data_IF_267532462980
#
_entry.id   IF_267532462980
#
_cell.length_a   1.000
_cell.length_b   1.000
_cell.length_c   1.000
_cell.angle_alpha   90.00
_cell.angle_beta   90.00
_cell.angle_gamma   90.00
#
_symmetry.space_group_name_H-M   'P 1'
#
loop_
_entity.id
_entity.type
_entity.pdbx_description
1 polymer ?
#
# COMPACT_ATOMS: atom_id res chain seq x y z
N UNK A 1 -21.69 38.11 -42.95
CA UNK A 1 -21.07 38.94 -42.16
C UNK A 1 -22.38 39.41 -41.51
N UNK A 2 -21.64 39.91 -40.06
CA UNK A 2 -23.10 40.30 -39.29
C UNK A 2 -23.20 41.47 -39.69
N UNK A 3 -25.24 41.77 -39.53
CA UNK A 3 -25.88 42.74 -39.72
C UNK A 3 -25.64 43.33 -38.80
N UNK A 4 -24.62 44.52 -38.47
CA UNK A 4 -24.62 45.28 -37.64
C UNK A 4 -25.46 46.90 -37.99
N UNK A 5 -26.08 47.35 -37.66
CA UNK A 5 -26.77 48.22 -37.87
C UNK A 5 -25.80 49.95 -38.04
N UNK A 6 -26.26 50.65 -38.90
CA UNK A 6 -25.37 51.91 -38.91
C UNK A 6 -25.42 52.97 -37.85
N UNK A 7 -25.72 52.41 -36.75
CA UNK A 7 -25.38 53.20 -35.29
C UNK A 7 -24.03 52.07 -34.37
N UNK A 8 -23.26 51.25 -35.12
CA UNK A 8 -22.47 50.34 -34.35
C UNK A 8 -21.48 50.86 -34.55
N UNK A 9 -20.09 51.58 -33.91
CA UNK A 9 -19.23 51.53 -34.60
C UNK A 9 -18.27 51.12 -35.12
N UNK A 10 -17.22 51.78 -36.03
CA UNK A 10 -16.44 51.00 -37.41
C UNK A 10 -15.78 49.80 -36.50
N UNK A 11 -14.82 50.12 -35.49
CA UNK A 11 -14.20 49.66 -34.85
C UNK A 11 -15.02 48.09 -33.82
N UNK A 12 -16.10 48.65 -33.52
CA UNK A 12 -16.63 47.43 -32.59
C UNK A 12 -16.76 46.52 -34.15
N UNK A 13 -17.10 46.55 -35.09
CA UNK A 13 -17.59 45.64 -36.45
C UNK A 13 -16.57 44.88 -36.88
N UNK A 14 -15.19 45.55 -36.61
CA UNK A 14 -13.49 44.87 -36.74
C UNK A 14 -13.27 43.76 -35.90
N UNK A 15 -13.72 44.36 -34.25
CA UNK A 15 -13.47 43.14 -33.51
C UNK A 15 -14.94 42.10 -33.40
N UNK A 16 -16.08 42.36 -33.67
CA UNK A 16 -16.92 41.40 -34.05
C UNK A 16 -16.46 40.27 -35.08
N UNK A 17 -16.00 40.96 -36.30
CA UNK A 17 -15.43 40.03 -37.36
C UNK A 17 -14.41 38.77 -36.34
N UNK A 18 -13.46 39.35 -35.96
CA UNK A 18 -12.55 38.21 -35.01
C UNK A 18 -12.86 37.61 -33.98
N UNK A 19 -13.71 38.00 -33.46
CA UNK A 19 -14.35 37.31 -31.77
C UNK A 19 -15.40 36.00 -32.66
N UNK A 20 -15.41 36.54 -33.57
CA UNK A 20 -16.25 35.48 -34.58
C UNK A 20 -15.39 34.03 -34.69
N UNK A 21 -14.59 34.12 -34.65
CA UNK A 21 -13.16 33.00 -34.61
C UNK A 21 -13.02 32.24 -33.70
N UNK A 22 -13.56 32.39 -32.92
CA UNK A 22 -13.50 32.21 -31.29
C UNK A 22 -14.00 31.37 -30.62
N UNK A 23 -13.62 30.07 -30.26
CA UNK A 23 -14.65 28.83 -29.59
C UNK A 23 -15.39 29.18 -28.61
N UNK A 24 -14.92 30.12 -27.93
CA UNK A 24 -15.06 30.99 -26.73
C UNK A 24 -16.17 31.27 -26.32
N UNK A 25 -17.33 31.58 -25.71
CA UNK A 25 -18.24 32.74 -26.02
C UNK A 25 -17.71 33.88 -25.59
N UNK A 26 -18.10 35.18 -26.07
CA UNK A 26 -17.35 36.24 -26.40
C UNK A 26 -18.82 37.32 -26.52
N UNK A 27 -18.86 37.98 -25.13
CA UNK A 27 -19.78 39.28 -25.64
C UNK A 27 -18.91 40.77 -25.14
N UNK A 28 -19.41 42.02 -25.99
CA UNK A 28 -19.07 43.04 -25.16
C UNK A 28 -20.53 43.80 -25.02
N UNK A 29 -20.01 44.26 -23.41
CA UNK A 29 -21.27 44.99 -23.22
C UNK A 29 -20.79 46.83 -23.11
N UNK A 30 -21.50 47.91 -23.45
CA UNK A 30 -21.86 49.03 -22.89
C UNK A 30 -21.40 49.30 -21.22
N UNK A 31 -21.48 50.70 -20.93
CA UNK A 31 -21.42 51.55 -19.79
C UNK A 31 -22.77 50.86 -18.67
N UNK A 32 -23.97 50.91 -19.50
CA UNK A 32 -24.99 50.36 -19.01
C UNK A 32 -25.47 48.99 -18.91
N UNK A 33 -24.45 48.36 -19.25
CA UNK A 33 -24.05 46.61 -19.70
C UNK A 33 -25.22 46.22 -20.52
N UNK A 34 -25.42 46.92 -21.52
CA UNK A 34 -25.78 46.56 -22.49
C UNK A 34 -25.41 45.63 -23.52
N UNK A 35 -26.22 44.83 -24.29
CA UNK A 35 -25.43 43.87 -25.21
C UNK A 35 -25.30 44.64 -26.62
N UNK A 36 -23.97 44.83 -26.57
CA UNK A 36 -23.23 45.71 -28.11
C UNK A 36 -22.85 44.49 -29.23
N UNK A 37 -22.09 43.57 -29.11
CA UNK A 37 -21.61 42.59 -29.84
C UNK A 37 -21.77 40.97 -29.19
N UNK A 38 -21.77 39.85 -29.61
CA UNK A 38 -22.14 38.53 -28.93
C UNK A 38 -21.48 37.70 -30.16
N UNK A 39 -20.38 36.69 -30.12
CA UNK A 39 -20.21 36.06 -31.23
C UNK A 39 -20.98 34.44 -30.71
N UNK A 40 -20.88 34.26 -32.37
CA UNK A 40 -21.57 32.58 -32.92
C UNK A 40 -21.79 31.74 -31.34
N UNK A 41 -20.35 31.24 -30.69
CA UNK A 41 -19.94 30.72 -29.78
C UNK A 41 -21.09 31.08 -28.37
N UNK A 42 -21.09 32.66 -28.07
CA UNK A 42 -21.81 32.27 -27.04
C UNK A 42 -23.33 32.40 -27.45
N UNK A 43 -23.98 33.04 -29.28
CA UNK A 43 -25.04 32.63 -29.22
C UNK A 43 -25.35 31.03 -28.84
N UNK A 44 -24.76 30.17 -29.63
CA UNK A 44 -25.01 28.38 -29.57
C UNK A 44 -24.57 28.22 -27.77
N UNK A 45 -24.36 28.65 -27.12
CA UNK A 45 -24.09 28.28 -25.62
C UNK A 45 -25.33 28.84 -25.14
N UNK A 46 -26.15 30.19 -24.98
CA UNK A 46 -27.21 30.78 -24.26
C UNK A 46 -28.65 30.38 -25.27
N UNK A 47 -28.53 29.63 -26.22
CA UNK A 47 -29.50 29.36 -27.33
C UNK A 47 -30.33 30.42 -27.64
N UNK A 48 -29.69 31.50 -27.71
CA UNK A 48 -30.19 32.79 -28.17
C UNK A 48 -29.59 33.16 -30.24
N UNK A 49 -30.57 33.73 -30.42
CA UNK A 49 -30.30 34.41 -31.48
C UNK A 49 -29.84 35.83 -31.24
N UNK A 50 -28.59 36.72 -32.75
CA UNK A 50 -28.68 37.50 -32.37
C UNK A 50 -29.08 38.68 -31.88
N UNK A 51 -30.30 39.03 -32.45
CA UNK A 51 -31.38 40.21 -32.31
C UNK A 51 -31.81 39.75 -30.87
N UNK A 52 -32.33 38.70 -30.56
CA UNK A 52 -33.00 38.32 -29.18
C UNK A 52 -31.83 38.93 -28.04
N UNK A 53 -30.88 38.76 -28.05
CA UNK A 53 -29.75 39.39 -26.70
C UNK A 53 -29.49 41.40 -27.17
N UNK A 54 -29.30 41.01 -28.41
CA UNK A 54 -28.65 42.50 -28.96
C UNK A 54 -29.65 43.69 -28.11
N UNK A 55 -28.66 44.72 -27.24
CA UNK A 55 -28.63 45.70 -26.33
C UNK A 55 -30.15 45.14 -25.05
N UNK A 56 -29.99 43.92 -25.55
CA UNK A 56 -30.34 43.65 -23.67
C UNK A 56 -29.38 43.24 -22.65
N UNK A 57 -30.00 43.72 -21.00
CA UNK A 57 -29.50 43.88 -19.97
C UNK A 57 -29.54 42.25 -19.42
N UNK A 58 -28.35 42.50 -17.85
CA UNK A 58 -28.71 41.15 -17.60
C UNK A 58 -29.88 41.04 -16.87
N UNK A 59 -31.11 41.66 -16.30
CA UNK A 59 -32.36 41.69 -15.72
C UNK A 59 -32.82 41.06 -16.90
N UNK A 60 -32.40 41.19 -18.11
CA UNK A 60 -34.10 40.23 -19.06
C UNK A 60 -33.09 38.81 -19.29
N UNK A 61 -32.09 38.97 -18.43
CA UNK A 61 -31.36 37.51 -19.34
C UNK A 61 -31.00 36.13 -18.14
N UNK A 62 -31.04 36.91 -17.20
CA UNK A 62 -30.35 36.09 -15.67
C UNK A 62 -31.64 35.95 -14.47
N UNK A 63 -32.28 35.09 -14.22
CA UNK A 63 -32.60 35.06 -12.64
C UNK A 63 -32.78 36.47 -11.95
N UNK A 64 -33.85 37.15 -11.63
CA UNK A 64 -33.68 38.16 -10.55
C UNK A 64 -33.07 37.92 -9.34
N UNK A 65 -32.78 36.88 -8.85
CA UNK A 65 -31.63 36.00 -7.69
C UNK A 65 -30.37 36.47 -7.71
N UNK A 66 -29.68 36.17 -8.97
CA UNK A 66 -29.17 36.40 -9.55
C UNK A 66 -28.06 37.45 -10.20
N UNK A 67 -29.01 38.49 -10.54
CA UNK A 67 -28.64 40.24 -11.04
C UNK A 67 -28.04 40.49 -9.76
N UNK A 68 -27.98 40.55 -8.17
CA UNK A 68 -27.13 41.37 -7.18
C UNK A 68 -25.35 40.76 -7.66
N UNK A 69 -25.43 39.28 -7.54
CA UNK A 69 -24.22 38.65 -7.67
C UNK A 69 -23.50 39.12 -9.17
N UNK A 70 -24.00 39.47 -9.90
CA UNK A 70 -23.40 39.66 -11.35
C UNK A 70 -23.02 41.69 -11.50
N UNK A 71 -23.85 42.25 -10.48
CA UNK A 71 -23.47 43.36 -10.34
C UNK A 71 -22.46 43.60 -9.50
N UNK A 72 -22.15 42.98 -8.49
CA UNK A 72 -21.18 42.93 -7.40
C UNK A 72 -20.00 42.34 -8.27
N UNK A 73 -19.94 41.47 -9.70
CA UNK A 73 -18.69 41.14 -10.66
C UNK A 73 -18.18 42.14 -11.24
N UNK A 74 -19.15 43.09 -11.95
CA UNK A 74 -19.14 43.81 -12.63
C UNK A 74 -18.23 45.24 -11.46
N UNK A 75 -18.70 45.68 -10.64
CA UNK A 75 -18.04 46.66 -9.71
C UNK A 75 -16.54 46.08 -8.89
N UNK A 76 -17.08 44.91 -8.84
CA UNK A 76 -15.45 44.23 -8.68
C UNK A 76 -14.33 44.40 -10.05
N UNK A 77 -14.90 44.19 -10.84
CA UNK A 77 -14.16 44.04 -12.27
C UNK A 77 -13.78 45.50 -12.38
N UNK A 78 -14.67 46.27 -12.20
CA UNK A 78 -14.35 47.98 -12.37
C UNK A 78 -13.14 48.54 -11.63
N UNK A 79 -13.62 48.48 -10.11
CA UNK A 79 -12.08 48.64 -9.49
C UNK A 79 -11.18 47.85 -9.79
N UNK A 80 -10.53 46.83 -10.07
CA UNK A 80 -9.31 45.93 -10.57
C UNK A 80 -9.54 45.75 -12.15
N UNK A 81 -9.92 46.24 -13.06
CA UNK A 81 -9.58 46.09 -14.39
C UNK A 81 -9.97 44.70 -15.19
N UNK A 82 -10.11 43.90 -13.91
CA UNK A 82 -10.23 42.65 -14.64
C UNK A 82 -11.06 41.79 -13.91
N UNK A 83 -12.74 40.80 -13.96
CA UNK A 83 -13.09 40.26 -13.21
C UNK A 83 -12.71 38.27 -13.12
N UNK A 84 -12.91 37.59 -12.45
CA UNK A 84 -13.15 36.08 -13.36
C UNK A 84 -13.83 35.56 -12.00
N UNK A 85 -14.96 34.74 -12.21
CA UNK A 85 -16.24 34.24 -11.34
C UNK A 85 -16.94 33.11 -12.38
N UNK A 86 -16.81 32.20 -11.39
CA UNK A 86 -17.57 30.78 -11.85
C UNK A 86 -18.99 31.15 -11.09
N UNK A 87 -19.89 31.09 -12.09
CA UNK A 87 -21.56 31.07 -12.56
C UNK A 87 -22.04 30.19 -13.34
N UNK A 88 -23.42 30.11 -13.35
CA UNK A 88 -24.34 29.64 -14.20
C UNK A 88 -24.69 30.39 -15.01
N UNK A 89 -24.83 30.48 -16.77
CA UNK A 89 -24.90 30.91 -17.73
C UNK A 89 -26.63 30.73 -17.92
N UNK A 90 -27.90 30.69 -18.31
CA UNK A 90 -29.18 30.48 -18.17
C UNK A 90 -29.21 30.48 -19.36
N UNK A 91 -29.57 29.14 -20.42
CA UNK A 91 -30.52 29.09 -21.44
C UNK A 91 -31.90 29.40 -21.55
N UNK A 92 -32.15 29.71 -23.59
CA UNK A 92 -33.69 30.22 -23.78
C UNK A 92 -34.66 28.94 -23.03
N UNK A 93 -34.17 27.57 -23.42
CA UNK A 93 -34.79 26.65 -22.83
C UNK A 93 -35.11 26.33 -21.32
N UNK A 94 -34.64 27.33 -20.11
CA UNK A 94 -34.52 27.09 -18.91
C UNK A 94 -33.29 26.26 -18.28
N UNK A 95 -32.57 25.75 -19.18
CA UNK A 95 -31.18 25.23 -18.34
C UNK A 95 -30.19 26.36 -18.02
N UNK A 96 -29.37 25.92 -17.15
CA UNK A 96 -28.57 26.32 -16.69
C UNK A 96 -27.49 25.67 -17.03
N UNK A 97 -25.70 26.44 -17.17
CA UNK A 97 -24.69 25.53 -17.79
C UNK A 97 -24.04 26.08 -17.17
N UNK A 98 -23.02 25.21 -16.24
CA UNK A 98 -21.79 25.98 -15.07
C UNK A 98 -21.00 26.72 -16.64
N UNK A 99 -20.46 28.40 -16.35
CA UNK A 99 -19.58 28.53 -16.96
C UNK A 99 -18.78 29.63 -15.84
N UNK A 100 -17.15 29.76 -16.71
CA UNK A 100 -16.36 30.50 -16.11
C UNK A 100 -16.61 32.36 -17.32
N UNK A 101 -17.24 33.15 -16.19
CA UNK A 101 -16.90 34.48 -16.81
C UNK A 101 -15.70 35.54 -16.53
N UNK A 102 -15.09 35.84 -17.34
CA UNK A 102 -13.97 36.52 -17.63
C UNK A 102 -14.23 37.85 -18.00
N UNK A 103 -14.00 38.84 -17.41
CA UNK A 103 -14.26 40.05 -17.89
C UNK A 103 -13.39 40.99 -17.74
N UNK A 104 -13.03 42.03 -18.64
CA UNK A 104 -12.08 43.05 -18.95
C UNK A 104 -12.41 44.33 -18.79
N UNK A 105 -12.44 45.14 -18.94
CA UNK A 105 -12.27 47.10 -19.75
C UNK A 105 -11.85 47.19 -20.24
N UNK A 106 -12.47 47.61 -21.59
CA UNK A 106 -11.82 47.97 -22.98
C UNK A 106 -12.48 49.48 -22.96
N UNK A 107 -11.37 50.67 -23.57
CA UNK A 107 -12.06 51.83 -23.80
C UNK A 107 -11.79 52.09 -25.31
N UNK A 108 -12.98 52.22 -25.91
CA UNK A 108 -13.61 52.37 -27.51
C UNK A 108 -12.43 53.42 -27.59
N UNK A 109 -12.33 53.23 -29.07
CA UNK A 109 -11.81 54.78 -30.03
C UNK A 109 -12.70 55.59 -29.90
N UNK A 110 -14.29 55.82 -29.30
CA UNK A 110 -15.09 56.71 -29.20
C UNK A 110 -14.59 57.11 -28.15
N UNK A 111 -13.58 56.66 -27.12
CA UNK A 111 -13.59 57.71 -25.66
C UNK A 111 -15.03 56.79 -24.55
N UNK A 112 -15.86 55.61 -25.43
CA UNK A 112 -16.57 54.84 -24.31
C UNK A 112 -15.80 54.30 -24.19
N UNK A 113 -16.90 53.63 -22.56
CA UNK A 113 -15.67 52.51 -21.76
C UNK A 113 -16.99 51.04 -21.87
N UNK A 114 -16.31 50.32 -22.36
CA UNK A 114 -17.31 48.70 -22.46
C UNK A 114 -16.37 47.53 -22.22
N UNK A 115 -17.40 46.71 -21.60
CA UNK A 115 -16.78 45.76 -20.79
C UNK A 115 -16.38 44.46 -21.79
N UNK A 116 -15.63 43.95 -21.82
CA UNK A 116 -15.30 42.30 -22.79
C UNK A 116 -15.47 41.08 -21.76
N UNK A 117 -16.40 40.17 -22.11
CA UNK A 117 -16.75 39.24 -21.38
C UNK A 117 -16.26 37.72 -22.14
N UNK A 118 -15.85 37.08 -21.68
CA UNK A 118 -15.11 35.55 -22.19
C UNK A 118 -16.30 34.89 -21.18
N UNK A 119 -17.20 33.91 -21.98
CA UNK A 119 -17.91 33.10 -21.11
C UNK A 119 -17.52 31.89 -21.42
N UNK A 120 -16.77 30.82 -20.93
CA UNK A 120 -16.22 29.08 -20.96
C UNK A 120 -17.20 28.67 -20.48
N UNK A 121 -17.64 27.11 -21.28
CA UNK A 121 -18.66 26.42 -20.53
C UNK A 121 -17.42 25.32 -19.93
N UNK A 122 -18.18 25.17 -18.97
CA UNK A 122 -17.02 23.69 -17.49
C UNK A 122 -18.22 22.68 -17.24
N UNK A 123 -18.90 22.46 -18.61
CA UNK A 123 -20.04 21.65 -18.04
C UNK A 123 -19.10 19.91 -18.03
N UNK A 124 -18.93 20.00 -19.27
CA UNK A 124 -17.50 18.73 -19.11
C UNK A 124 -16.70 18.70 -18.09
N UNK A 125 -16.04 19.70 -17.60
CA UNK A 125 -14.80 19.74 -16.68
C UNK A 125 -15.48 19.17 -15.30
N UNK A 126 -17.23 19.83 -15.20
CA UNK A 126 -17.65 19.48 -13.90
C UNK A 126 -18.11 18.10 -14.07
N UNK A 127 -18.34 17.80 -14.73
CA UNK A 127 -18.79 15.77 -14.83
C UNK A 127 -17.86 15.17 -14.64
N UNK A 128 -16.89 15.70 -15.12
CA UNK A 128 -15.35 14.86 -14.95
C UNK A 128 -15.18 14.66 -13.44
N UNK A 129 -15.23 16.24 -12.95
CA UNK A 129 -14.85 16.35 -11.59
C UNK A 129 -15.78 16.00 -10.47
N UNK A 130 -17.34 15.27 -10.99
CA UNK A 130 -18.32 14.93 -9.71
C UNK A 130 -17.76 13.18 -10.33
N UNK A 131 -17.83 12.73 -11.31
CA UNK A 131 -17.01 11.18 -11.39
C UNK A 131 -15.83 11.14 -10.71
N UNK A 132 -14.71 11.54 -10.65
CA UNK A 132 -13.22 11.25 -10.36
C UNK A 132 -13.77 10.94 -8.68
N UNK A 133 -14.88 12.23 -8.52
CA UNK A 133 -15.30 12.54 -6.60
C UNK A 133 -15.76 11.13 -6.12
N UNK A 134 -16.76 10.60 -7.00
CA UNK A 134 -17.71 9.02 -6.99
C UNK A 134 -16.66 8.05 -6.71
N UNK A 135 -15.61 8.58 -7.80
CA UNK A 135 -14.86 7.05 -7.94
C UNK A 135 -13.67 6.73 -6.75
N UNK A 136 -13.31 8.20 -5.69
CA UNK A 136 -12.21 7.94 -5.25
C UNK A 136 -13.34 7.67 -3.80
N UNK A 137 -14.68 8.18 -3.53
CA UNK A 137 -15.57 8.17 -2.32
C UNK A 137 -15.83 6.26 -2.54
N UNK A 138 -15.93 5.53 -3.67
CA UNK A 138 -16.63 3.80 -3.67
C UNK A 138 -14.68 3.24 -3.85
N UNK A 139 -13.27 3.90 -3.91
CA UNK A 139 -11.93 3.22 -3.51
C UNK A 139 -12.22 3.42 -2.48
N UNK A 140 -12.15 4.56 -1.72
CA UNK A 140 -11.79 3.70 -0.03
C UNK A 140 -12.85 3.93 0.72
N UNK A 141 -13.94 3.76 0.31
CA UNK A 141 -14.66 2.55 1.00
C UNK A 141 -14.47 1.22 0.72
N UNK A 142 -13.60 0.78 -0.22
CA UNK A 142 -13.50 -0.68 -0.48
C UNK A 142 -11.90 -1.04 -0.07
N UNK A 143 -11.33 0.24 -0.04
CA UNK A 143 -9.77 -0.20 1.05
C UNK A 143 -10.35 -0.19 2.57
N UNK A 144 -10.95 0.89 3.00
CA UNK A 144 -11.58 0.06 4.20
C UNK A 144 -12.37 -1.20 4.62
N UNK A 145 -13.43 -1.68 3.94
CA UNK A 145 -13.55 -2.95 3.95
C UNK A 145 -12.62 -3.75 4.15
N UNK A 146 -11.69 -3.92 2.63
CA UNK A 146 -10.61 -5.04 2.19
C UNK A 146 -9.28 -4.70 3.87
N UNK A 147 -9.30 -3.47 4.19
CA UNK A 147 -8.43 -3.30 5.62
C UNK A 147 -8.91 -4.28 7.00
N UNK A 148 -10.06 -4.05 7.08
CA UNK A 148 -11.18 -4.55 7.95
C UNK A 148 -10.65 -6.77 7.83
N UNK A 149 -10.92 -6.94 6.96
CA UNK A 149 -10.82 -8.12 6.82
C UNK A 149 -9.21 -8.66 6.51
N UNK A 150 -8.64 -8.19 6.02
CA UNK A 150 -7.19 -7.89 6.28
C UNK A 150 -6.66 -8.56 7.74
N UNK A 151 -6.95 -7.30 8.56
CA UNK A 151 -6.92 -7.08 10.07
C UNK A 151 -7.92 -8.23 10.99
N UNK A 152 -8.94 -8.88 10.00
CA UNK A 152 -9.18 -10.39 10.82
C UNK A 152 -8.66 -11.70 10.74
N UNK A 153 -8.13 -11.71 9.29
CA UNK A 153 -6.91 -12.46 9.04
C UNK A 153 -5.60 -12.54 9.90
N UNK A 154 -4.85 -11.49 9.68
CA UNK A 154 -3.63 -11.05 10.38
C UNK A 154 -3.99 -11.59 12.30
N UNK A 155 -5.47 -11.10 13.19
CA UNK A 155 -5.17 -11.94 14.39
C UNK A 155 -5.42 -13.47 14.30
N UNK A 156 -6.18 -13.90 13.00
CA UNK A 156 -5.83 -15.53 13.16
C UNK A 156 -4.53 -15.90 13.21
N UNK A 157 -4.09 -15.18 12.32
CA UNK A 157 -2.76 -15.64 12.01
C UNK A 157 -1.80 -15.36 13.33
N UNK A 158 -1.55 -14.11 14.15
CA UNK A 158 -1.04 -14.09 15.22
C UNK A 158 -1.30 -14.79 16.62
N UNK A 159 -2.75 -15.56 16.68
CA UNK A 159 -2.87 -16.88 17.58
C UNK A 159 -1.61 -18.11 17.13
N UNK A 160 -1.64 -18.41 15.80
CA UNK A 160 -0.24 -19.54 15.44
C UNK A 160 0.99 -19.18 15.63
N UNK A 161 1.44 -17.75 16.61
CA UNK A 161 2.57 -17.44 16.56
C UNK A 161 2.84 -18.54 17.91
N UNK A 162 4.48 -18.58 18.07
CA UNK A 162 4.92 -19.59 18.64
C UNK A 162 5.21 -18.68 19.77
N UNK A 163 4.97 -19.24 21.11
CA UNK A 163 4.56 -18.15 22.79
C UNK A 163 6.04 -19.15 23.46
N UNK A 164 6.87 -17.94 24.02
CA UNK A 164 7.87 -18.12 24.72
C UNK A 164 7.38 -19.40 25.92
N UNK A 165 7.71 -20.40 26.09
CA UNK A 165 7.81 -21.09 27.59
C UNK A 165 9.40 -21.75 28.24
N UNK A 166 8.66 -22.21 29.66
CA UNK A 166 10.01 -22.96 30.23
C UNK A 166 9.29 -24.88 30.25
N UNK A 167 9.94 -25.48 29.81
CA UNK A 167 9.62 -27.09 30.04
C UNK A 167 10.76 -27.66 30.84
N UNK A 168 10.55 -28.22 31.75
CA UNK A 168 11.71 -29.01 32.24
C UNK A 168 12.59 -28.15 32.79
N UNK A 169 14.29 -28.56 32.14
CA UNK A 169 15.23 -27.56 31.68
C UNK A 169 15.73 -26.85 30.80
N UNK A 170 14.13 -26.51 30.14
CA UNK A 170 14.81 -25.41 28.62
C UNK A 170 13.76 -24.72 28.59
N UNK A 171 14.36 -23.28 28.44
CA UNK A 171 13.56 -21.96 28.35
C UNK A 171 13.71 -21.95 26.95
N UNK A 172 12.68 -21.54 26.33
CA UNK A 172 12.56 -21.34 25.14
C UNK A 172 12.16 -19.52 25.05
N UNK A 173 12.46 -18.35 24.28
CA UNK A 173 12.31 -17.12 23.47
C UNK A 173 12.04 -17.44 22.16
N UNK A 174 10.49 -16.39 21.76
CA UNK A 174 10.49 -16.63 20.83
C UNK A 174 9.76 -15.02 20.45
N UNK A 175 9.47 -14.79 19.01
CA UNK A 175 9.56 -13.53 18.40
C UNK A 175 8.99 -13.58 16.92
N UNK A 176 8.47 -12.91 16.84
CA UNK A 176 7.39 -13.16 15.23
C UNK A 176 7.10 -11.80 14.96
N UNK A 177 7.19 -11.26 14.08
CA UNK A 177 6.62 -9.89 13.11
C UNK A 177 6.51 -9.94 11.49
N UNK A 178 5.02 -9.94 11.23
CA UNK A 178 5.24 -10.13 9.72
C UNK A 178 5.67 -8.63 8.96
N UNK A 179 6.06 -8.51 8.46
CA UNK A 179 6.87 -7.58 7.16
C UNK A 179 5.18 -6.44 7.19
N UNK A 180 4.45 -7.59 6.73
CA UNK A 180 3.15 -6.67 5.82
C UNK A 180 2.46 -7.02 7.43
N UNK A 181 0.55 -6.56 6.73
CA UNK A 181 -0.54 -7.32 7.69
C UNK A 181 -0.76 -8.41 8.22
N UNK A 182 -0.02 -9.71 7.35
CA UNK A 182 0.08 -10.74 7.33
C UNK A 182 1.08 -11.81 6.20
N UNK A 183 1.76 -12.50 7.14
CA UNK A 183 3.56 -13.35 6.63
C UNK A 183 3.15 -14.67 6.23
N UNK A 184 4.23 -15.18 5.70
CA UNK A 184 4.00 -16.41 5.09
C UNK A 184 5.19 -17.25 6.22
N UNK A 185 5.56 -16.82 7.35
CA UNK A 185 6.41 -17.15 8.16
C UNK A 185 5.89 -17.70 9.11
N UNK A 186 5.94 -19.04 9.77
CA UNK A 186 5.16 -19.92 11.11
C UNK A 186 6.44 -20.38 11.82
N UNK A 187 6.25 -20.26 13.81
CA UNK A 187 7.13 -20.84 14.28
C UNK A 187 6.35 -22.06 15.32
N UNK A 188 6.40 -22.46 15.64
CA UNK A 188 6.39 -24.15 16.44
C UNK A 188 7.08 -24.20 17.78
N UNK A 189 6.65 -24.31 19.04
CA UNK A 189 7.14 -24.66 20.22
C UNK A 189 6.08 -25.88 20.77
N UNK A 190 6.50 -27.15 20.52
CA UNK A 190 5.31 -28.16 20.61
C UNK A 190 6.36 -29.36 21.64
N UNK A 191 5.50 -29.49 23.01
CA UNK A 191 6.03 -30.10 23.96
C UNK A 191 4.85 -31.33 23.73
N UNK A 192 6.15 -32.22 23.23
CA UNK A 192 4.94 -33.57 23.02
C UNK A 192 5.22 -34.78 24.21
N UNK A 193 5.92 -34.56 25.23
CA UNK A 193 5.57 -35.19 26.18
C UNK A 193 6.43 -34.68 27.52
N UNK A 194 6.80 -35.41 28.65
CA UNK A 194 7.95 -34.83 29.53
C UNK A 194 9.12 -35.09 29.03
N UNK A 195 9.06 -36.17 27.93
CA UNK A 195 10.36 -36.53 27.57
C UNK A 195 11.32 -35.17 26.41
N UNK A 196 9.99 -35.13 25.54
CA UNK A 196 10.66 -34.16 24.28
C UNK A 196 9.94 -33.14 24.18
N UNK A 197 10.64 -32.13 23.66
CA UNK A 197 10.28 -30.83 22.97
C UNK A 197 10.83 -30.63 21.64
N UNK A 198 10.23 -30.42 20.80
CA UNK A 198 9.78 -30.05 18.84
C UNK A 198 9.91 -28.38 19.22
N UNK A 199 11.04 -27.58 18.33
CA UNK A 199 11.07 -26.34 18.12
C UNK A 199 11.06 -26.20 16.14
N UNK A 200 10.30 -25.32 15.98
CA UNK A 200 10.68 -25.37 14.75
C UNK A 200 10.28 -23.92 14.32
N UNK A 201 11.08 -23.44 12.76
CA UNK A 201 10.54 -22.24 12.24
C UNK A 201 10.42 -22.86 10.30
N UNK A 202 9.48 -21.86 9.84
CA UNK A 202 9.06 -22.01 8.41
C UNK A 202 9.08 -20.89 7.58
N UNK A 203 9.55 -21.07 6.72
CA UNK A 203 9.07 -19.77 5.53
C UNK A 203 8.50 -20.22 4.50
N UNK A 204 7.53 -19.44 4.29
CA UNK A 204 6.34 -19.52 3.02
C UNK A 204 7.08 -18.60 1.73
N UNK A 205 7.64 -19.13 0.93
CA UNK A 205 8.24 -17.78 0.00
C UNK A 205 6.92 -17.24 -0.70
N UNK A 206 7.44 -15.96 -0.80
CA UNK A 206 6.40 -14.55 -1.28
C UNK A 206 6.02 -14.07 -0.18
N UNK A 207 5.01 -13.33 -0.29
CA UNK A 207 4.04 -12.12 0.98
C UNK A 207 2.64 -11.73 0.44
N UNK A 208 1.89 -12.15 1.57
CA UNK A 208 0.08 -11.44 1.77
C UNK A 208 -0.50 -12.64 1.53
N UNK A 209 -1.65 -12.71 0.91
CA UNK A 209 -2.69 -13.44 1.77
C UNK A 209 -2.29 -14.97 0.91
N UNK A 210 -1.67 -14.84 -0.02
CA UNK A 210 -1.26 -16.88 -0.66
C UNK A 210 -0.53 -17.32 0.19
N UNK A 211 0.82 -16.87 0.52
CA UNK A 211 1.53 -17.54 1.68
C UNK A 211 0.92 -17.24 2.49
N UNK A 212 0.09 -16.74 2.95
CA UNK A 212 -0.14 -16.57 4.92
C UNK A 212 -1.05 -18.15 4.86
N UNK A 213 -2.13 -18.26 3.92
CA UNK A 213 -3.26 -19.42 3.77
C UNK A 213 -2.22 -20.75 3.33
N UNK A 214 -1.24 -20.39 2.69
CA UNK A 214 -0.16 -21.62 2.71
C UNK A 214 0.11 -22.14 3.67
N UNK A 215 1.10 -21.32 4.60
CA UNK A 215 1.68 -21.03 6.00
C UNK A 215 0.74 -22.04 7.09
N UNK A 216 -0.78 -21.64 6.98
CA UNK A 216 -1.78 -22.21 7.96
C UNK A 216 -1.91 -23.16 7.62
N UNK A 217 -1.95 -23.86 5.76
CA UNK A 217 -1.89 -25.07 5.63
C UNK A 217 -0.61 -25.77 5.91
N UNK A 218 0.47 -25.39 5.77
CA UNK A 218 2.00 -26.57 6.48
C UNK A 218 1.96 -26.48 7.51
N UNK A 219 1.39 -24.89 8.76
CA UNK A 219 0.99 -25.48 10.33
C UNK A 219 -0.12 -26.58 10.26
N UNK A 220 -0.71 -26.59 10.05
CA UNK A 220 -1.54 -27.80 10.15
C UNK A 220 -1.34 -28.95 10.15
N UNK A 221 -0.42 -29.40 9.05
CA UNK A 221 -0.04 -30.21 8.94
C UNK A 221 1.19 -31.06 9.78
N UNK A 222 2.02 -29.53 9.83
CA UNK A 222 3.33 -29.81 11.08
C UNK A 222 2.99 -30.28 11.88
N UNK A 223 1.30 -29.71 12.71
CA UNK A 223 0.85 -29.43 14.08
C UNK A 223 0.57 -31.65 14.37
N UNK A 224 -0.27 -32.06 13.14
CA UNK A 224 -0.47 -33.99 12.69
C UNK A 224 0.81 -34.57 13.13
N UNK A 225 1.70 -34.33 12.24
CA UNK A 225 3.18 -34.47 12.26
C UNK A 225 3.50 -34.42 13.52
N UNK A 226 3.59 -33.89 14.15
CA UNK A 226 3.87 -33.46 15.62
C UNK A 226 2.99 -34.15 16.59
N UNK A 227 1.95 -34.66 16.70
CA UNK A 227 0.60 -35.31 17.24
C UNK A 227 1.22 -36.89 17.22
N UNK A 228 1.74 -37.38 15.99
CA UNK A 228 2.19 -38.75 15.13
C UNK A 228 3.54 -38.59 15.90
N UNK A 229 4.23 -37.84 16.60
CA UNK A 229 5.86 -38.18 16.81
C UNK A 229 6.75 -38.17 15.64
N UNK A 230 6.55 -37.66 14.75
CA UNK A 230 7.62 -38.02 13.87
C UNK A 230 8.92 -36.96 14.13
N UNK A 231 9.83 -37.33 14.04
CA UNK A 231 10.94 -36.84 13.88
C UNK A 231 11.36 -35.70 13.03
N UNK A 232 12.27 -35.12 13.52
CA UNK A 232 12.12 -33.64 12.40
C UNK A 232 12.54 -34.14 11.06
N UNK A 233 13.53 -35.22 10.25
CA UNK A 233 13.80 -35.58 8.97
C UNK A 233 12.28 -36.07 8.60
N UNK A 234 11.61 -36.78 8.99
CA UNK A 234 10.50 -37.37 8.93
C UNK A 234 9.59 -36.39 8.54
N UNK A 235 9.36 -35.75 9.41
CA UNK A 235 8.44 -34.78 9.55
C UNK A 235 8.56 -33.82 8.45
N UNK A 236 9.75 -33.31 8.23
CA UNK A 236 9.43 -32.60 7.00
C UNK A 236 10.24 -32.94 5.53
N UNK A 237 10.00 -34.47 5.65
CA UNK A 237 9.59 -35.22 4.31
C UNK A 237 7.95 -35.19 4.07
N UNK A 238 7.04 -35.79 5.04
CA UNK A 238 5.92 -35.65 5.02
C UNK A 238 5.38 -34.81 4.72
N UNK A 239 5.75 -33.39 4.97
CA UNK A 239 5.42 -31.73 5.22
C UNK A 239 5.53 -32.15 2.88
N UNK A 240 6.54 -32.19 2.62
CA UNK A 240 7.19 -31.80 1.63
C UNK A 240 6.14 -32.55 0.74
N UNK A 241 5.99 -34.19 0.63
CA UNK A 241 4.96 -35.18 0.17
C UNK A 241 3.14 -34.39 0.29
N UNK A 242 3.35 -33.84 0.83
CA UNK A 242 1.83 -33.35 1.74
C UNK A 242 1.58 -32.04 0.58
N UNK A 243 2.10 -31.50 0.25
CA UNK A 243 2.81 -30.13 -0.59
C UNK A 243 2.64 -30.32 -1.81
N UNK A 244 3.50 -31.41 -2.46
CA UNK A 244 3.94 -31.72 -3.73
C UNK A 244 2.47 -32.77 -4.22
N UNK A 245 2.04 -33.05 -3.14
CA UNK A 245 0.92 -34.14 -3.73
C UNK A 245 -0.75 -33.56 -3.88
N UNK A 246 -0.64 -32.48 -2.83
CA UNK A 246 -2.43 -32.02 -2.63
C UNK A 246 -2.50 -30.98 -2.78
N UNK A 247 -1.62 -29.69 -3.14
CA UNK A 247 -1.24 -28.23 -3.17
C UNK A 247 -0.52 -28.27 -4.50
N UNK A 248 -0.08 -28.73 -5.31
CA UNK A 248 0.94 -28.64 -6.48
C UNK A 248 0.67 -27.55 -6.99
N UNK A 249 1.19 -26.15 -7.18
CA UNK A 249 1.43 -25.21 -7.44
C UNK A 249 2.64 -25.06 -7.83
N UNK A 250 2.78 -24.50 -9.23
CA UNK A 250 4.58 -24.20 -9.38
C UNK A 250 5.15 -23.08 -8.76
N UNK A 251 4.18 -22.19 -7.89
CA UNK A 251 4.34 -21.04 -7.51
C UNK A 251 4.82 -20.89 -5.85
N UNK A 252 4.88 -22.15 -4.95
CA UNK A 252 5.17 -22.25 -3.97
C UNK A 252 6.06 -22.75 -3.27
N UNK A 253 7.41 -22.15 -2.89
CA UNK A 253 7.84 -23.54 -2.04
C UNK A 253 8.41 -22.82 -0.44
N UNK A 254 8.85 -23.50 0.19
CA UNK A 254 9.07 -23.05 1.43
C UNK A 254 10.41 -24.14 1.89
N UNK A 255 10.97 -23.06 3.48
CA UNK A 255 12.19 -23.77 3.71
C UNK A 255 12.07 -23.74 5.50
N UNK A 256 12.00 -25.07 6.04
CA UNK A 256 12.01 -25.08 7.02
C UNK A 256 13.02 -25.70 7.89
N UNK A 257 13.37 -25.23 9.25
CA UNK A 257 14.44 -25.65 10.38
C UNK A 257 13.53 -26.13 11.46
N UNK A 258 14.39 -27.72 11.94
CA UNK A 258 13.29 -28.29 13.37
C UNK A 258 14.14 -29.22 13.74
N UNK A 259 14.21 -29.02 15.04
CA UNK A 259 14.86 -29.61 16.52
C UNK A 259 14.00 -30.22 17.45
N UNK A 260 14.41 -31.51 17.64
CA UNK A 260 13.53 -32.24 18.44
C UNK A 260 14.60 -32.51 19.84
N UNK A 261 14.39 -31.80 20.93
CA UNK A 261 14.68 -32.08 22.10
C UNK A 261 14.89 -32.92 22.82
N UNK A 262 15.78 -33.71 23.15
CA UNK A 262 15.13 -34.87 24.18
C UNK A 262 15.94 -34.88 25.56
N UNK A 263 15.36 -34.76 26.60
CA UNK A 263 16.09 -34.13 28.14
C UNK A 263 16.85 -35.67 28.44
N UNK A 264 15.83 -36.84 28.11
CA UNK A 264 17.28 -38.11 28.88
C UNK A 264 18.17 -38.05 28.68
N UNK A 265 18.93 -37.53 27.41
CA UNK A 265 20.02 -37.75 26.98
C UNK A 265 21.03 -36.41 26.71
N UNK A 266 19.70 -35.33 26.46
CA UNK A 266 20.67 -33.83 26.47
C UNK A 266 21.51 -34.24 25.49
N UNK A 267 20.14 -34.38 24.01
CA UNK A 267 20.54 -34.64 22.75
C UNK A 267 19.32 -33.86 22.16
N UNK A 268 19.97 -33.42 20.92
CA UNK A 268 18.88 -32.84 20.04
C UNK A 268 19.07 -33.36 18.35
N UNK A 269 18.05 -33.95 18.09
CA UNK A 269 17.86 -34.24 16.79
C UNK A 269 17.65 -32.81 15.82
N UNK A 270 18.44 -32.58 14.87
CA UNK A 270 18.31 -31.56 13.74
C UNK A 270 17.90 -31.89 12.65
N UNK A 271 17.22 -31.49 11.86
CA UNK A 271 16.94 -30.92 10.10
C UNK A 271 16.44 -30.20 9.78
N UNK A 272 16.64 -29.50 8.72
CA UNK A 272 16.50 -28.32 7.68
C UNK A 272 16.51 -28.66 6.58
N UNK A 273 15.74 -28.05 5.51
CA UNK A 273 15.77 -28.00 4.53
C UNK A 273 15.08 -26.30 3.93
N UNK A 274 16.40 -25.96 2.97
CA UNK A 274 16.48 -24.85 2.15
C UNK A 274 16.51 -23.77 3.37
N UNK A 275 16.55 -23.81 4.77
CA UNK A 275 16.36 -22.70 5.38
C UNK A 275 17.76 -21.77 5.84
N UNK A 276 18.21 -20.58 6.34
CA UNK A 276 19.26 -20.41 6.85
C UNK A 276 19.60 -21.56 7.75
N UNK A 277 21.13 -21.66 8.33
CA UNK A 277 21.54 -21.91 9.18
C UNK A 277 21.25 -21.73 10.77
N UNK A 278 20.59 -22.50 11.23
CA UNK A 278 20.26 -22.56 12.74
C UNK A 278 21.75 -22.39 13.48
N UNK A 279 21.84 -21.29 15.17
CA UNK A 279 23.18 -21.44 15.34
C UNK A 279 23.28 -22.22 16.96
N UNK A 280 24.27 -23.37 17.21
CA UNK A 280 24.47 -23.15 18.39
C UNK A 280 25.34 -22.27 19.08
N UNK A 281 25.27 -22.16 20.31
CA UNK A 281 25.73 -21.32 21.29
C UNK A 281 26.45 -22.39 22.22
N UNK A 282 28.05 -22.72 22.07
CA UNK A 282 28.10 -23.54 22.87
C UNK A 282 29.70 -23.31 23.66
N UNK A 283 30.02 -23.28 25.16
CA UNK A 283 31.75 -22.98 24.67
C UNK A 283 32.05 -21.32 24.90
N UNK A 284 30.96 -20.71 24.27
CA UNK A 284 31.58 -18.93 23.63
C UNK A 284 31.85 -19.04 22.57
N UNK A 285 31.28 -20.11 21.97
CA UNK A 285 31.55 -20.10 19.95
C UNK A 285 30.20 -20.55 19.69
N UNK A 286 29.99 -19.87 18.19
CA UNK A 286 29.34 -20.05 17.67
C UNK A 286 28.91 -21.17 16.46
N UNK A 287 28.72 -22.62 16.48
CA UNK A 287 28.64 -23.28 15.25
C UNK A 287 27.28 -23.21 14.58
N UNK A 288 27.47 -23.63 12.93
CA UNK A 288 26.50 -23.32 12.31
C UNK A 288 25.76 -24.63 12.11
N UNK A 289 24.56 -25.11 11.77
CA UNK A 289 23.80 -26.26 11.44
C UNK A 289 22.92 -26.31 10.30
N UNK A 290 23.20 -26.34 9.33
CA UNK A 290 23.31 -25.83 7.55
C UNK A 290 22.13 -26.91 7.21
N UNK A 291 21.65 -26.40 6.43
CA UNK A 291 20.39 -27.26 5.79
C UNK A 291 20.76 -29.11 5.19
N UNK A 292 20.59 -29.96 5.00
CA UNK A 292 20.88 -30.76 4.59
C UNK A 292 19.91 -30.94 2.92
N UNK A 293 19.24 -30.65 2.78
CA UNK A 293 17.80 -30.98 1.81
C UNK A 293 17.67 -29.38 1.27
N UNK A 294 17.50 -29.56 -0.09
CA UNK A 294 16.98 -28.28 -0.56
C UNK A 294 15.41 -27.63 -0.39
N UNK A 295 15.31 -26.66 -0.86
CA UNK A 295 13.98 -26.23 -0.53
C UNK A 295 12.54 -27.49 -0.49
N UNK A 296 11.38 -27.03 -0.10
CA UNK A 296 10.17 -27.99 0.25
C UNK A 296 9.15 -27.30 -0.62
N UNK A 297 8.28 -28.36 -1.08
CA UNK A 297 7.08 -28.06 -1.70
C UNK A 297 7.22 -27.84 -2.71
N UNK A 298 8.74 -27.97 -3.91
CA UNK A 298 8.91 -27.55 -5.13
C UNK A 298 8.95 -28.75 -6.21
N UNK A 299 7.97 -28.89 -7.10
CA UNK A 299 8.17 -30.13 -7.86
C UNK A 299 8.68 -30.50 -9.33
N UNK A 300 10.29 -29.92 -9.02
CA UNK A 300 11.11 -30.20 -9.48
C UNK A 300 12.64 -30.89 -8.44
N UNK A 301 12.19 -31.03 -6.84
CA UNK A 301 12.95 -31.34 -6.23
C UNK A 301 12.91 -32.65 -5.93
N UNK A 302 13.71 -33.34 -5.76
CA UNK A 302 13.66 -34.76 -5.19
C UNK A 302 13.28 -34.68 -3.72
N UNK A 303 12.47 -35.63 -2.84
CA UNK A 303 11.91 -35.46 -1.47
C UNK A 303 13.17 -36.08 -0.57
N UNK A 304 12.93 -34.91 0.20
CA UNK A 304 13.92 -34.71 1.30
C UNK A 304 14.41 -35.59 1.93
N UNK A 305 15.98 -36.10 2.61
CA UNK A 305 15.94 -37.22 3.02
C UNK A 305 15.62 -37.08 4.48
N UNK A 306 15.16 -38.11 5.22
CA UNK A 306 14.98 -38.39 6.49
C UNK A 306 15.53 -37.99 7.60
N UNK A 307 17.31 -38.04 7.21
CA UNK A 307 18.04 -38.07 8.13
C UNK A 307 18.29 -36.68 8.86
N UNK A 308 18.81 -36.93 10.46
CA UNK A 308 18.82 -36.29 11.02
C UNK A 308 20.32 -35.86 11.38
N UNK A 309 20.58 -34.77 12.04
CA UNK A 309 21.72 -34.52 12.86
C UNK A 309 22.00 -34.40 14.28
N UNK A 310 22.29 -35.61 14.76
CA UNK A 310 22.78 -35.90 16.14
C UNK A 310 23.74 -34.63 17.05
N UNK A 311 23.20 -33.83 18.43
CA UNK A 311 23.78 -32.99 18.99
C UNK A 311 23.73 -32.99 20.25
N UNK A 312 24.88 -33.27 21.30
CA UNK A 312 24.83 -33.64 22.48
C UNK A 312 24.33 -31.80 22.85
N UNK A 313 24.24 -31.69 24.33
CA UNK A 313 24.01 -30.30 24.62
C UNK A 313 23.88 -30.56 25.86
N UNK A 314 24.79 -29.16 26.18
CA UNK A 314 25.20 -28.76 27.88
C UNK A 314 24.27 -27.99 28.10
N UNK A 315 24.47 -28.22 29.86
CA UNK A 315 23.48 -26.64 30.50
C UNK A 315 24.55 -25.54 29.79
N UNK A 316 23.72 -24.49 29.95
CA UNK A 316 23.65 -23.19 29.03
C UNK A 316 24.22 -23.02 27.52
N UNK A 317 23.91 -24.20 26.77
CA UNK A 317 23.78 -24.32 25.12
C UNK A 317 22.76 -23.71 25.23
N UNK A 318 22.97 -22.95 23.66
CA UNK A 318 21.66 -22.49 23.36
C UNK A 318 21.32 -22.84 21.62
N UNK A 319 20.35 -22.64 21.08
CA UNK A 319 20.10 -23.23 19.79
C UNK A 319 19.10 -21.67 19.29
N UNK A 320 19.80 -21.52 18.06
CA UNK A 320 18.77 -20.24 17.82
C UNK A 320 18.80 -20.74 16.19
N UNK A 321 17.01 -20.63 16.33
CA UNK A 321 16.16 -20.50 14.43
C UNK A 321 15.66 -19.02 14.22
N UNK A 322 15.75 -19.05 13.13
CA UNK A 322 15.56 -17.61 12.36
C UNK A 322 14.80 -17.58 11.37
N UNK A 323 14.24 -16.99 10.23
CA UNK A 323 14.09 -16.77 9.17
C UNK A 323 15.42 -16.01 8.45
N UNK A 324 14.78 -15.79 7.23
CA UNK A 324 15.99 -15.10 6.16
C UNK A 324 15.48 -13.67 6.92
N UNK A 325 14.42 -12.62 7.04
CA UNK A 325 13.95 -11.36 7.30
C UNK A 325 14.85 -10.91 8.39
N UNK A 326 15.46 -12.11 9.13
CA UNK A 326 17.07 -11.60 10.06
C UNK A 326 18.10 -11.14 9.56
N UNK A 327 18.82 -11.75 8.45
CA UNK A 327 19.83 -12.24 7.74
C UNK A 327 19.68 -10.80 6.58
N UNK A 328 18.54 -11.17 5.84
CA UNK A 328 18.62 -10.32 4.75
C UNK A 328 17.87 -8.99 4.56
N UNK A 329 18.68 -8.09 5.62
CA UNK A 329 18.34 -6.63 5.66
C UNK A 329 19.85 -6.16 5.32
N UNK A 330 19.52 -4.81 4.98
CA UNK A 330 20.45 -3.81 4.20
C UNK A 330 20.48 -2.62 4.77
N UNK A 331 21.49 -2.26 5.08
CA UNK A 331 22.36 -0.92 5.92
C UNK A 331 22.57 0.16 4.84
N UNK A 332 22.47 1.39 5.29
CA UNK A 332 22.45 2.94 4.41
C UNK A 332 23.54 2.78 3.18
N UNK A 333 24.23 1.94 3.46
CA UNK A 333 25.33 2.03 2.26
C UNK A 333 25.03 0.48 1.22
N UNK A 334 23.65 -0.22 1.37
CA UNK A 334 23.83 -1.10 0.77
C UNK A 334 23.97 -2.69 1.46
N UNK A 335 25.03 -2.75 2.02
CA UNK A 335 25.83 -3.90 2.67
C UNK A 335 24.52 -4.57 3.52
N UNK A 336 24.70 -6.04 3.20
CA UNK A 336 23.57 -6.74 3.65
C UNK A 336 24.57 -7.18 5.27
N UNK A 337 23.48 -7.48 6.03
CA UNK A 337 23.44 -8.11 7.60
C UNK A 337 24.89 -9.31 7.69
N UNK A 338 23.82 -10.14 6.51
CA UNK A 338 24.00 -12.03 6.44
C UNK A 338 24.73 -12.41 7.54
N UNK A 339 24.60 -14.02 7.59
CA UNK A 339 24.63 -15.10 8.46
C UNK A 339 25.82 -14.63 9.12
N UNK A 340 26.69 -13.97 8.72
CA UNK A 340 27.93 -13.97 9.61
C UNK A 340 27.40 -12.83 10.96
N UNK A 341 27.47 -11.42 10.36
CA UNK A 341 26.76 -9.98 10.68
C UNK A 341 25.81 -11.32 11.96
N UNK A 342 25.05 -11.61 11.81
CA UNK A 342 23.67 -11.86 12.58
C UNK A 342 24.57 -13.07 13.47
N UNK A 343 24.95 -14.17 13.28
CA UNK A 343 25.79 -14.74 13.99
C UNK A 343 26.86 -13.91 15.12
N UNK A 344 27.49 -12.72 15.14
CA UNK A 344 27.78 -12.13 15.98
C UNK A 344 27.29 -11.35 16.49
N UNK A 345 26.10 -10.94 16.41
CA UNK A 345 24.86 -10.29 16.93
C UNK A 345 24.71 -11.31 18.23
N UNK A 346 24.73 -12.74 17.67
CA UNK A 346 24.36 -13.52 18.82
C UNK A 346 24.89 -13.72 19.72
N UNK A 347 26.50 -13.99 19.12
CA UNK A 347 27.85 -14.33 20.08
C UNK A 347 27.88 -13.38 21.25
N UNK A 348 27.62 -11.73 20.67
CA UNK A 348 27.93 -10.56 21.59
C UNK A 348 26.59 -10.76 22.73
N UNK A 349 25.74 -10.99 22.48
CA UNK A 349 24.60 -11.25 23.29
C UNK A 349 24.35 -12.71 24.35
N UNK A 350 25.52 -13.59 23.67
CA UNK A 350 25.72 -14.78 24.58
C UNK A 350 25.46 -14.97 26.22
N UNK A 351 26.00 -14.10 26.76
CA UNK A 351 26.32 -14.13 28.34
C UNK A 351 25.02 -13.13 29.17
N UNK A 352 23.87 -12.70 27.91
CA UNK A 352 22.67 -11.69 28.54
C UNK A 352 21.97 -13.20 28.94
N UNK A 353 20.93 -12.70 29.62
CA UNK A 353 19.41 -13.77 30.42
C UNK A 353 19.07 -13.72 28.77
N UNK A 354 18.08 -14.95 28.56
CA UNK A 354 17.27 -15.21 27.44
C UNK A 354 16.64 -14.52 27.00
N UNK A 355 15.84 -13.78 27.54
CA UNK A 355 14.48 -12.24 27.02
C UNK A 355 15.21 -11.32 27.15
N UNK A 356 16.60 -11.26 27.56
CA UNK A 356 16.97 -9.77 26.92
C UNK A 356 18.34 -10.48 26.04
N UNK A 357 19.10 -11.10 25.76
CA UNK A 357 19.69 -11.76 24.29
C UNK A 357 18.83 -11.66 23.17
N UNK A 358 17.35 -12.27 23.56
CA UNK A 358 16.21 -12.15 22.44
C UNK A 358 16.57 -10.60 21.30
N UNK A 359 15.94 -9.92 23.09
CA UNK A 359 16.04 -7.89 22.52
C UNK A 359 16.95 -7.45 21.84
N UNK A 360 17.85 -7.94 22.39
CA UNK A 360 19.65 -7.26 22.14
C UNK A 360 19.74 -7.96 20.59
N UNK A 361 19.62 -9.09 20.22
CA UNK A 361 19.98 -9.13 18.87
C UNK A 361 18.62 -8.64 18.22
N UNK A 362 17.51 -8.50 18.41
CA UNK A 362 16.59 -7.71 17.46
C UNK A 362 17.06 -6.13 17.23
N UNK A 363 17.26 -5.56 18.55
CA UNK A 363 18.28 -4.27 18.77
C UNK A 363 19.18 -3.99 17.85
N UNK A 364 20.26 -5.10 17.41
CA UNK A 364 20.96 -5.01 16.79
C UNK A 364 20.73 -5.18 15.25
N UNK A 365 19.67 -6.05 14.49
CA UNK A 365 19.34 -5.81 13.52
C UNK A 365 18.74 -4.62 13.42
N UNK A 366 18.19 -4.38 14.06
CA UNK A 366 17.00 -3.34 14.21
C UNK A 366 18.17 -1.55 13.56
N UNK A 367 18.98 -1.67 14.16
CA UNK A 367 20.16 -0.84 14.29
C UNK A 367 21.24 -0.86 12.79
N UNK A 368 21.20 -2.17 12.23
CA UNK A 368 21.97 -2.29 11.02
C UNK A 368 21.02 -1.91 10.30
N UNK A 369 19.57 -2.35 10.02
CA UNK A 369 19.03 -1.88 8.76
C UNK A 369 18.55 -0.45 8.78
N UNK A 370 18.30 0.01 7.27
CA UNK A 370 17.46 1.02 6.96
C UNK A 370 16.46 0.68 6.14
N UNK A 371 15.60 1.20 6.56
CA UNK A 371 13.81 1.30 5.95
C UNK A 371 13.10 0.45 6.45
N UNK A 372 11.79 0.18 6.46
CA UNK A 372 11.55 -0.91 6.91
C UNK A 372 11.28 -2.37 7.00
N UNK A 373 10.96 -3.05 7.40
CA UNK A 373 11.23 -4.49 7.18
C UNK A 373 10.83 -5.21 5.31
N UNK A 374 11.68 -5.60 5.14
CA UNK A 374 11.70 -6.27 3.64
C UNK A 374 10.91 -7.97 3.70
N UNK A 375 10.85 -8.20 4.50
CA UNK A 375 10.32 -9.93 4.76
C UNK A 375 9.85 -10.02 6.14
N UNK A 376 9.19 -11.22 6.47
CA UNK A 376 8.41 -11.48 7.72
C UNK A 376 9.83 -11.71 8.84
N UNK A 377 9.92 -11.65 9.76
CA UNK A 377 10.73 -12.27 10.91
C UNK A 377 9.98 -13.34 11.92
N UNK A 378 10.78 -14.03 12.17
CA UNK A 378 10.87 -15.09 12.86
C UNK A 378 12.03 -15.56 13.93
N UNK A 379 11.68 -15.73 15.14
CA UNK A 379 13.21 -15.59 16.12
C UNK A 379 13.26 -17.26 17.20
N UNK A 380 13.24 -18.37 17.51
CA UNK A 380 13.70 -18.78 18.59
C UNK A 380 14.58 -19.39 18.99
N UNK A 381 14.78 -19.30 20.27
CA UNK A 381 16.12 -19.22 20.99
C UNK A 381 15.73 -20.00 21.79
N UNK A 382 16.53 -21.52 22.13
CA UNK A 382 16.07 -22.47 22.81
C UNK A 382 17.14 -22.59 24.07
N UNK A 383 17.31 -22.64 25.07
CA UNK A 383 18.26 -22.54 26.09
C UNK A 383 18.04 -23.53 26.94
N UNK A 384 19.61 -24.86 27.36
CA UNK A 384 19.05 -25.66 28.02
C UNK A 384 20.01 -25.19 29.38
N UNK A 385 19.47 -25.77 30.48
CA UNK A 385 19.40 -25.03 31.91
C UNK A 385 20.51 -26.33 32.78
#
# INVERSE_FOLDING_TARGET
MPNLNNETPDWLRHMATILEELNEGVVIVDDQLRVVVANEALLRLGMYSRDEIRGRTPDAMFPAKDIPYLLRQHESGHRYGRSRSEFYLPRKNGERIPAIFSGREIQGPDGHEYVLLIVTDISAQKCVEEQLRESNALLEKRHMEMAGELALAARVQQSLAPQSLVWNDVSVETYYSPARTIGGDFGVVFPDSDEGLTVLVCDVSGHGIGSALMANRIYSETLHQLERKAGPGTMLRNIHDFVHDRLATDSFYFTMAAVRLSMRGRRAAFAAAGHPPALLLSNGSVRRLNSQNGILGCLSETAPSESTDEIDLEPGDRLVLYTDGLVEVFNHHGDMLDVEGFAQLVLDSAKLPLVEMRQAVLDGVAAWRHGPLADDVSLVIVEVR
#
